data_IF_232430586323
#
_entry.id   IF_232430586323
#
_cell.length_a   1.000
_cell.length_b   1.000
_cell.length_c   1.000
_cell.angle_alpha   90.00
_cell.angle_beta   90.00
_cell.angle_gamma   90.00
#
_symmetry.space_group_name_H-M   'P 1'
#
loop_
_entity.id
_entity.type
_entity.pdbx_description
1 polymer ?
#
# COMPACT_ATOMS: atom_id res chain seq x y z
N UNK A 1 12.16 -10.62 -14.22
CA UNK A 1 11.58 -9.19 -13.32
C UNK A 1 12.65 -8.12 -13.24
N UNK A 2 12.27 -6.55 -13.42
CA UNK A 2 13.21 -6.12 -13.66
C UNK A 2 13.39 -5.01 -12.67
N UNK A 3 14.67 -5.09 -12.06
CA UNK A 3 15.08 -4.55 -10.91
C UNK A 3 14.92 -3.26 -10.45
N UNK A 4 14.55 -2.98 -11.52
CA UNK A 4 14.47 -1.32 -10.95
C UNK A 4 13.14 -0.55 -11.12
N UNK A 5 12.23 -1.37 -11.45
CA UNK A 5 10.93 -0.83 -11.55
C UNK A 5 10.15 -0.67 -10.76
N UNK A 6 9.03 0.19 -9.79
CA UNK A 6 8.58 0.00 -9.03
C UNK A 6 6.94 -0.23 -9.66
N UNK A 7 6.00 -1.11 -8.33
CA UNK A 7 4.60 -1.53 -9.09
C UNK A 7 3.82 -0.68 -7.99
N UNK A 8 2.96 0.63 -8.05
CA UNK A 8 2.08 1.24 -7.10
C UNK A 8 1.13 0.14 -7.62
N UNK A 9 0.10 -0.63 -6.57
CA UNK A 9 -1.29 -1.12 -6.77
C UNK A 9 -2.17 -0.32 -5.85
N UNK A 10 -2.83 0.52 -6.39
CA UNK A 10 -3.93 1.01 -5.90
C UNK A 10 -5.18 0.33 -5.69
N UNK A 11 -5.42 0.57 -3.98
CA UNK A 11 -6.11 -0.47 -3.41
C UNK A 11 -7.49 0.60 -3.19
N UNK A 12 -9.00 -0.38 -3.84
CA UNK A 12 -10.02 0.21 -3.41
C UNK A 12 -11.59 -0.48 -3.84
N UNK A 13 -12.69 -0.08 -3.74
CA UNK A 13 -13.89 -1.01 -4.51
C UNK A 13 -13.77 -0.27 -6.32
N UNK A 14 -15.01 -1.29 -6.82
CA UNK A 14 -15.00 -0.78 -8.18
C UNK A 14 -15.35 1.25 -8.11
N UNK A 15 -16.13 1.16 -7.46
CA UNK A 15 -17.00 2.68 -7.10
C UNK A 15 -15.73 3.90 -6.68
N UNK A 16 -15.18 3.24 -6.24
CA UNK A 16 -13.90 4.48 -5.62
C UNK A 16 -12.79 4.59 -6.73
N UNK A 17 -12.86 3.30 -7.52
CA UNK A 17 -11.40 3.34 -8.19
C UNK A 17 -11.65 3.77 -9.56
N UNK A 18 -13.07 3.83 -9.99
CA UNK A 18 -13.82 4.31 -10.97
C UNK A 18 -13.94 5.66 -11.47
N UNK A 19 -12.75 5.95 -12.16
CA UNK A 19 -12.97 7.23 -12.95
C UNK A 19 -11.66 8.26 -12.19
N UNK A 20 -10.79 7.21 -11.12
CA UNK A 20 -9.42 7.58 -10.86
C UNK A 20 -8.22 7.98 -11.72
N UNK A 21 -7.53 8.82 -11.97
CA UNK A 21 -7.07 9.36 -13.37
C UNK A 21 -5.66 8.79 -12.39
N UNK A 22 -4.79 7.92 -12.98
CA UNK A 22 -3.77 7.59 -12.54
C UNK A 22 -2.32 8.26 -13.60
N UNK A 23 -1.10 8.07 -13.12
CA UNK A 23 -0.27 8.75 -13.53
C UNK A 23 0.21 7.45 -14.69
N UNK A 24 0.68 8.37 -16.12
CA UNK A 24 1.34 6.99 -16.98
C UNK A 24 2.34 6.21 -16.38
N UNK A 25 1.94 4.94 -16.51
CA UNK A 25 3.68 3.94 -16.61
C UNK A 25 4.30 4.76 -17.49
N UNK A 26 5.77 4.25 -16.54
CA UNK A 26 6.76 4.58 -17.70
C UNK A 26 7.76 3.01 -17.57
N UNK A 27 9.08 3.63 -18.00
CA UNK A 27 9.97 2.17 -17.58
C UNK A 27 10.54 1.51 -16.71
N UNK A 28 10.35 3.02 -15.50
CA UNK A 28 10.58 2.52 -13.82
C UNK A 28 9.62 2.57 -12.80
N UNK A 29 7.89 2.87 -13.47
CA UNK A 29 6.78 2.76 -12.74
C UNK A 29 5.47 1.82 -13.27
N UNK A 30 5.27 1.36 -12.68
CA UNK A 30 3.79 0.34 -13.09
C UNK A 30 2.73 1.30 -12.10
N UNK A 31 1.14 1.58 -12.99
CA UNK A 31 0.06 1.42 -11.76
C UNK A 31 -0.89 0.58 -12.10
N UNK A 32 -1.26 -0.04 -10.81
CA UNK A 32 -2.36 -1.34 -11.55
C UNK A 32 -3.16 -0.77 -10.24
N UNK A 33 -4.75 -1.26 -10.45
CA UNK A 33 -6.00 -1.12 -9.91
C UNK A 33 -5.88 -2.87 -9.28
N UNK A 34 -6.14 -2.36 -8.01
CA UNK A 34 -6.90 -3.52 -6.97
C UNK A 34 -8.20 -3.16 -6.70
N UNK A 35 -9.17 -4.13 -6.97
CA UNK A 35 -10.53 -4.16 -7.60
C UNK A 35 -11.04 -4.87 -6.10
N UNK A 36 -11.23 -4.48 -5.32
CA UNK A 36 -11.44 -4.81 -3.53
C UNK A 36 -13.36 -4.69 -4.10
N UNK A 37 -13.66 -6.08 -4.80
CA UNK A 37 -15.39 -6.06 -4.90
C UNK A 37 -15.81 -6.82 -3.33
N UNK A 38 -17.04 -5.73 -2.81
CA UNK A 38 -17.40 -6.51 -1.77
C UNK A 38 -18.13 -7.49 -2.06
N UNK A 39 -18.93 -7.51 -2.63
CA UNK A 39 -20.07 -8.28 -3.13
C UNK A 39 -19.31 -9.94 -3.94
N UNK A 40 -18.09 -9.83 -4.51
CA UNK A 40 -17.41 -11.08 -4.90
C UNK A 40 -16.92 -11.56 -3.97
N UNK A 41 -16.65 -10.63 -3.26
CA UNK A 41 -15.73 -11.14 -1.28
C UNK A 41 -17.19 -11.84 -0.82
N UNK A 42 -18.42 -11.31 -0.47
CA UNK A 42 -19.14 -12.55 0.26
C UNK A 42 -19.55 -13.22 -0.38
N UNK A 43 -19.86 -13.12 -1.43
CA UNK A 43 -20.45 -14.68 -2.62
C UNK A 43 -19.35 -15.62 -2.96
N UNK A 44 -18.06 -15.60 -1.86
CA UNK A 44 -17.17 -16.29 -2.23
C UNK A 44 -16.32 -16.64 -3.60
N UNK A 45 -16.91 -15.67 -4.54
CA UNK A 45 -16.50 -15.70 -6.21
C UNK A 45 -14.86 -15.25 -6.28
N UNK A 46 -14.38 -14.40 -5.16
CA UNK A 46 -12.94 -14.21 -5.07
C UNK A 46 -12.52 -13.12 -3.76
N UNK A 47 -11.52 -13.73 -3.41
CA UNK A 47 -11.28 -13.30 -2.05
C UNK A 47 -10.33 -11.98 -2.48
N UNK A 48 -10.49 -10.91 -1.01
CA UNK A 48 -9.41 -9.58 -1.42
C UNK A 48 -8.12 -10.39 -1.73
N UNK A 49 -7.62 -11.26 -0.55
CA UNK A 49 -6.68 -12.11 -0.57
C UNK A 49 -6.00 -12.32 -1.82
N UNK A 50 -7.09 -13.09 -2.11
CA UNK A 50 -6.14 -13.80 -3.55
C UNK A 50 -6.17 -12.70 -5.01
N UNK A 51 -6.69 -11.46 -4.52
CA UNK A 51 -6.95 -10.33 -5.48
C UNK A 51 -5.58 -9.90 -5.36
N UNK A 52 -5.59 -9.57 -4.20
CA UNK A 52 -4.02 -9.00 -4.38
C UNK A 52 -2.93 -9.93 -4.15
N UNK A 53 -2.83 -11.29 -3.87
CA UNK A 53 -1.71 -11.93 -4.03
C UNK A 53 -1.21 -12.17 -5.22
N UNK A 54 -2.62 -12.21 -6.33
CA UNK A 54 -2.60 -12.45 -7.87
C UNK A 54 -2.08 -10.79 -8.49
N UNK A 55 -2.09 -9.98 -7.82
CA UNK A 55 -1.87 -8.47 -8.46
C UNK A 55 0.00 -8.35 -8.25
N UNK A 56 0.36 -8.89 -6.82
CA UNK A 56 1.34 -8.92 -6.53
C UNK A 56 2.43 -10.07 -7.37
N UNK A 57 1.75 -10.87 -7.48
CA UNK A 57 2.94 -12.15 -8.06
C UNK A 57 2.68 -11.76 -9.83
N UNK A 58 1.48 -11.47 -10.55
CA UNK A 58 1.73 -10.57 -11.78
C UNK A 58 2.53 -9.59 -12.02
N UNK A 59 2.59 -8.09 -10.91
CA UNK A 59 2.99 -7.19 -10.91
C UNK A 59 5.03 -7.40 -11.74
N UNK A 60 5.28 -6.22 -12.11
CA UNK A 60 6.44 -6.39 -12.89
C UNK A 60 7.71 -5.94 -12.38
N UNK A 61 7.60 -5.11 -11.13
CA UNK A 61 8.26 -4.47 -10.56
C UNK A 61 8.88 -5.62 -8.76
N UNK A 62 9.89 -5.35 -8.93
CA UNK A 62 10.71 -5.68 -7.40
C UNK A 62 10.14 -5.23 -6.28
N UNK A 63 9.98 -3.78 -6.66
CA UNK A 63 9.37 -2.87 -4.87
C UNK A 63 7.68 -2.79 -5.43
N UNK A 64 6.92 -3.13 -4.64
CA UNK A 64 5.80 -3.04 -4.64
C UNK A 64 5.12 -1.92 -3.35
N UNK A 65 4.24 -1.02 -3.78
CA UNK A 65 3.77 0.03 -2.86
C UNK A 65 2.48 -0.21 -3.04
N UNK A 66 1.25 -0.48 -2.02
CA UNK A 66 -0.09 -0.59 -1.83
C UNK A 66 -0.41 1.12 -1.47
N UNK A 67 -1.46 1.73 -1.94
CA UNK A 67 -1.60 2.94 -2.23
C UNK A 67 -3.23 3.36 -1.88
N UNK A 68 -3.35 3.85 -1.07
CA UNK A 68 -5.33 4.43 -0.92
C UNK A 68 -5.47 5.02 -2.46
N UNK A 69 -6.66 5.24 -2.47
CA UNK A 69 -7.68 5.60 -3.57
C UNK A 69 -7.06 7.57 -3.24
N UNK A 70 -6.57 7.82 -4.52
CA UNK A 70 -6.29 8.82 -5.01
C UNK A 70 -4.99 9.61 -4.38
N UNK A 71 -4.02 8.83 -3.59
CA UNK A 71 -3.01 9.14 -2.91
C UNK A 71 -1.54 8.62 -3.62
N UNK A 72 -0.42 9.71 -3.76
CA UNK A 72 0.74 9.38 -4.53
C UNK A 72 1.43 9.85 -3.83
N UNK A 73 2.86 9.08 -4.19
CA UNK A 73 4.03 9.42 -3.33
C UNK A 73 4.90 10.77 -4.10
N UNK A 74 5.27 11.89 -3.20
CA UNK A 74 5.46 13.02 -3.61
C UNK A 74 7.15 12.27 -4.16
N UNK A 75 7.57 13.54 -5.18
CA UNK A 75 9.08 13.30 -5.72
C UNK A 75 10.20 12.98 -4.88
N UNK A 76 10.16 13.30 -3.38
CA UNK A 76 11.60 12.61 -2.73
C UNK A 76 11.01 11.37 -2.30
N UNK A 77 10.00 10.85 -2.40
CA UNK A 77 9.78 9.43 -1.95
C UNK A 77 9.73 9.03 -2.87
N UNK A 78 9.32 9.36 -4.28
CA UNK A 78 9.86 7.95 -5.62
C UNK A 78 11.30 8.35 -5.42
N UNK A 79 12.09 9.15 -5.47
CA UNK A 79 13.57 8.84 -5.48
C UNK A 79 14.14 7.87 -4.70
N UNK A 80 13.68 8.20 -3.28
CA UNK A 80 13.79 7.25 -2.57
C UNK A 80 13.56 5.54 -2.66
N UNK A 81 12.48 5.44 -3.14
CA UNK A 81 11.74 3.87 -3.55
C UNK A 81 12.92 3.37 -4.85
N UNK A 82 12.84 4.34 -5.58
CA UNK A 82 13.63 3.84 -6.96
C UNK A 82 14.63 3.72 -6.21
N UNK A 83 15.30 4.01 -5.41
CA UNK A 83 17.01 3.95 -4.40
C UNK A 83 16.79 2.15 -4.09
N UNK A 84 15.80 1.89 -3.63
CA UNK A 84 14.92 0.57 -2.56
C UNK A 84 15.05 -0.25 -3.64
N UNK A 85 14.23 -0.04 -5.07
CA UNK A 85 14.10 -1.40 -5.78
C UNK A 85 15.65 -1.54 -6.34
N UNK A 86 16.47 -0.59 -6.83
CA UNK A 86 17.90 -0.99 -7.48
C UNK A 86 18.55 -1.99 -6.24
N UNK A 87 18.07 -2.12 -4.89
CA UNK A 87 18.96 -2.41 -4.60
C UNK A 87 18.50 -4.50 -3.97
N UNK A 88 18.82 -5.13 -4.37
CA UNK A 88 18.43 -6.23 -4.22
C UNK A 88 18.18 -6.94 -2.85
N UNK A 89 17.81 -6.12 -1.71
CA UNK A 89 17.78 -6.27 -0.81
C UNK A 89 15.70 -6.20 -0.23
N UNK A 90 15.80 -7.45 0.60
CA UNK A 90 14.71 -7.60 1.02
C UNK A 90 14.76 -6.26 2.59
N UNK A 91 13.34 -5.13 1.69
CA UNK A 91 13.32 -3.94 2.39
C UNK A 91 11.48 -3.96 2.47
N UNK A 92 11.35 -3.13 3.37
CA UNK A 92 10.14 -2.64 3.58
C UNK A 92 9.71 -1.36 4.65
N UNK A 93 8.78 -0.94 4.45
CA UNK A 93 8.18 0.39 5.18
C UNK A 93 7.16 1.18 5.07
N UNK A 94 6.77 2.36 5.13
CA UNK A 94 5.26 2.98 4.74
C UNK A 94 5.66 4.37 4.90
N UNK A 95 4.92 5.47 5.09
CA UNK A 95 4.86 6.78 4.50
C UNK A 95 4.53 7.34 6.23
N UNK A 96 4.82 8.49 6.40
CA UNK A 96 4.50 9.08 7.32
C UNK A 96 2.63 9.76 7.09
N UNK A 97 2.13 9.85 8.21
CA UNK A 97 0.88 10.65 8.40
C UNK A 97 0.98 12.48 8.04
N UNK A 98 0.47 12.38 6.83
CA UNK A 98 0.02 14.09 6.83
C UNK A 98 -0.90 14.54 7.83
N UNK A 99 -0.48 14.75 8.94
CA UNK A 99 -1.23 15.75 10.35
C UNK A 99 -2.07 16.63 9.70
N UNK A 100 -1.39 17.47 8.72
CA UNK A 100 -1.99 19.17 8.04
C UNK A 100 -3.23 18.53 7.67
N UNK A 101 -4.00 17.56 7.29
CA UNK A 101 -4.92 17.02 6.32
C UNK A 101 -6.62 16.88 6.97
N UNK A 102 -6.17 16.29 8.05
CA UNK A 102 -7.46 15.75 8.45
C UNK A 102 -7.52 15.73 10.22
N UNK A 103 -8.61 17.03 10.19
CA UNK A 103 -8.68 17.11 11.37
C UNK A 103 -9.97 15.53 12.50
N UNK A 104 -10.67 15.42 11.28
CA UNK A 104 -11.35 14.10 11.47
C UNK A 104 -10.86 12.37 12.14
N UNK A 105 -9.64 12.92 12.63
CA UNK A 105 -8.90 11.89 13.48
C UNK A 105 -7.90 12.67 14.63
N UNK A 106 -8.05 14.00 15.02
CA UNK A 106 -8.05 13.91 15.89
C UNK A 106 -8.87 13.80 17.43
N UNK A 107 -10.36 13.81 16.44
CA UNK A 107 -11.06 12.29 17.99
C UNK A 107 -10.75 11.19 17.78
N UNK A 108 -9.74 10.33 17.14
CA UNK A 108 -9.40 9.06 17.40
C UNK A 108 -7.95 9.22 17.82
N UNK A 109 -7.16 9.94 18.10
CA UNK A 109 -6.08 10.51 18.83
C UNK A 109 -5.88 10.19 20.61
N UNK A 110 -7.34 9.58 21.12
CA UNK A 110 -7.27 9.15 22.39
C UNK A 110 -6.81 7.92 22.38
N UNK A 111 -6.89 6.74 21.47
CA UNK A 111 -6.33 5.45 21.67
C UNK A 111 -4.47 5.56 21.17
N UNK A 112 -4.40 5.48 22.36
CA UNK A 112 -2.81 5.44 22.81
C UNK A 112 -1.47 5.32 21.76
N UNK A 113 -0.38 5.76 22.61
CA UNK A 113 0.96 5.56 21.99
C UNK A 113 1.71 4.66 21.54
N UNK A 114 1.03 3.55 20.81
CA UNK A 114 1.56 1.96 20.65
C UNK A 114 1.86 2.33 19.10
N UNK A 115 1.36 3.10 18.27
CA UNK A 115 1.54 2.89 16.80
C UNK A 115 2.54 3.97 16.13
N UNK A 116 4.07 4.00 16.60
CA UNK A 116 4.54 4.12 16.14
C UNK A 116 5.62 3.11 14.97
N UNK A 117 4.97 2.22 14.79
CA UNK A 117 5.60 0.61 14.28
C UNK A 117 4.74 0.37 13.21
N UNK A 118 3.47 0.49 13.02
CA UNK A 118 2.36 0.33 12.50
C UNK A 118 1.35 0.91 11.30
N UNK A 119 1.11 0.88 10.33
CA UNK A 119 1.00 1.63 8.88
C UNK A 119 -0.32 1.88 9.26
N UNK A 120 -1.31 2.84 9.12
CA UNK A 120 -2.44 2.52 8.60
C UNK A 120 -2.79 3.01 7.24
N UNK A 121 -3.45 2.15 6.70
CA UNK A 121 -4.58 2.25 5.11
C UNK A 121 -3.79 3.53 4.56
N UNK A 122 -4.07 4.20 5.36
CA UNK A 122 -3.78 5.73 4.75
C UNK A 122 -2.63 6.11 4.70
N UNK A 123 -1.30 5.80 5.01
CA UNK A 123 0.06 6.02 5.03
C UNK A 123 0.23 5.49 3.79
N UNK A 124 -0.32 4.09 3.68
CA UNK A 124 0.88 3.52 2.40
C UNK A 124 1.65 2.24 3.04
N UNK A 125 2.22 1.52 2.10
CA UNK A 125 3.07 0.41 2.61
C UNK A 125 4.00 0.36 1.22
N UNK A 126 5.14 -0.21 1.66
CA UNK A 126 6.13 -0.58 0.44
C UNK A 126 6.78 -1.71 1.37
N UNK A 127 6.64 -2.62 -0.05
CA UNK A 127 7.62 -3.75 0.51
C UNK A 127 8.50 -4.53 -0.89
N UNK A 128 8.94 -5.45 -0.69
CA UNK A 128 10.07 -6.32 -2.18
C UNK A 128 9.01 -7.70 -2.02
N UNK A 129 8.64 -7.49 -3.31
CA UNK A 129 8.25 -8.53 -3.77
C UNK A 129 8.62 -10.47 -3.08
N UNK A 130 9.99 -10.08 -3.00
CA UNK A 130 10.36 -11.57 -2.09
C UNK A 130 10.13 -11.20 -0.38
N UNK A 131 9.98 -10.36 0.12
CA UNK A 131 9.94 -10.30 1.02
C UNK A 131 8.29 -11.02 1.63
N UNK A 132 7.63 -10.41 0.95
CA UNK A 132 6.11 -10.30 0.74
C UNK A 132 5.41 -11.93 0.68
N UNK A 133 6.66 -12.97 -0.49
CA UNK A 133 5.81 -14.14 -0.73
C UNK A 133 6.86 -15.08 0.22
N UNK A 134 7.71 -14.82 1.09
CA UNK A 134 8.81 -14.87 2.28
C UNK A 134 7.33 -15.44 3.62
N UNK A 135 6.62 -14.67 3.54
CA UNK A 135 5.83 -14.33 4.79
C UNK A 135 4.16 -14.62 4.33
N UNK A 136 4.17 -15.31 3.19
CA UNK A 136 2.67 -15.95 2.90
C UNK A 136 2.03 -15.05 2.48
N UNK A 137 2.20 -13.91 1.53
CA UNK A 137 1.35 -12.98 1.02
C UNK A 137 1.02 -12.01 2.03
N UNK A 138 -0.67 -11.59 1.56
CA UNK A 138 -0.87 -10.52 2.44
C UNK A 138 -1.52 -10.69 3.41
N UNK A 139 -1.69 -12.43 4.32
CA UNK A 139 -2.18 -13.01 5.26
C UNK A 139 -4.12 -12.31 4.94
N UNK A 140 -4.54 -12.46 6.14
CA UNK A 140 -6.50 -12.68 6.24
C UNK A 140 -6.65 -10.70 6.11
N UNK A 141 -7.57 -10.70 5.05
CA UNK A 141 -7.64 -9.22 4.94
C UNK A 141 -9.31 -9.03 5.74
N UNK A 142 -8.46 -8.58 6.87
CA UNK A 142 -9.45 -8.08 8.13
C UNK A 142 -9.64 -6.60 8.40
N UNK A 143 -10.11 -5.88 9.34
CA UNK A 143 -10.42 -4.48 9.31
C UNK A 143 -9.37 -3.95 9.53
N UNK A 144 -8.06 -4.17 9.78
CA UNK A 144 -6.58 -3.22 9.81
C UNK A 144 -5.54 -4.23 8.89
N UNK A 145 -5.65 -4.17 7.66
CA UNK A 145 -4.59 -4.93 6.67
C UNK A 145 -3.48 -5.26 7.02
N UNK A 146 -3.15 -3.55 6.94
CA UNK A 146 -1.86 -3.69 6.86
C UNK A 146 -1.16 -3.52 8.10
N UNK A 147 -1.95 -4.10 8.90
CA UNK A 147 -1.79 -4.65 10.73
C UNK A 147 -1.44 -6.01 10.68
N UNK A 148 -2.24 -7.06 9.76
CA UNK A 148 -1.49 -8.05 9.60
C UNK A 148 -0.28 -8.25 8.63
N UNK A 149 -0.25 -7.39 7.85
CA UNK A 149 1.26 -8.29 6.55
C UNK A 149 2.17 -7.22 7.63
N UNK A 150 2.32 -5.89 8.07
CA UNK A 150 3.56 -5.43 8.95
C UNK A 150 4.09 -6.37 10.03
N UNK A 151 3.05 -6.99 10.79
CA UNK A 151 3.33 -8.52 12.15
C UNK A 151 4.31 -9.20 11.24
N UNK A 152 3.67 -10.06 9.84
CA UNK A 152 4.36 -10.83 9.01
C UNK A 152 5.65 -10.21 8.62
N UNK A 153 5.79 -8.99 8.53
CA UNK A 153 7.14 -8.16 8.13
C UNK A 153 8.39 -8.20 9.29
N UNK A 154 7.70 -7.82 10.39
CA UNK A 154 8.26 -7.73 11.52
C UNK A 154 8.77 -9.13 11.94
N UNK A 155 8.17 -9.98 11.43
CA UNK A 155 8.81 -11.30 12.11
C UNK A 155 10.33 -11.68 10.66
N UNK A 156 10.65 -11.10 10.00
CA UNK A 156 11.80 -10.96 8.81
C UNK A 156 12.70 -10.11 8.92
N UNK A 157 12.34 -9.09 9.15
CA UNK A 157 13.46 -7.92 8.99
C UNK A 157 12.32 -6.40 9.92
N UNK A 158 12.98 -5.23 10.39
CA UNK A 158 12.90 -4.09 10.59
C UNK A 158 12.85 -3.07 9.89
N UNK A 159 11.85 -2.22 9.83
CA UNK A 159 10.98 -1.57 8.60
C UNK A 159 12.25 -0.44 8.48
N UNK A 160 12.18 -0.06 7.04
CA UNK A 160 12.85 1.12 7.17
C UNK A 160 12.16 2.76 7.76
N UNK A 161 13.08 3.90 7.67
CA UNK A 161 12.36 4.90 7.83
C UNK A 161 11.79 5.09 7.40
N UNK A 162 10.13 6.04 7.92
CA UNK A 162 9.23 6.07 7.15
C UNK A 162 9.42 7.45 6.06
N UNK A 163 8.91 6.96 4.57
CA UNK A 163 9.01 7.73 3.93
C UNK A 163 8.14 9.35 3.96
N UNK A 164 8.57 10.02 3.50
CA UNK A 164 7.68 11.74 3.97
C UNK A 164 5.83 11.57 3.14
N UNK A 165 5.09 11.81 3.84
CA UNK A 165 3.43 11.67 3.53
C UNK A 165 3.48 11.37 2.37
N UNK A 166 2.23 11.06 1.88
CA UNK A 166 1.65 10.37 0.68
C UNK A 166 0.71 12.12 0.23
N UNK A 167 0.83 12.31 -0.92
CA UNK A 167 0.06 13.64 -1.64
C UNK A 167 -1.34 12.95 -1.38
N UNK A 168 -2.19 13.41 -0.89
CA UNK A 168 -3.41 13.02 -0.94
C UNK A 168 -4.91 14.46 -1.59
N UNK A 169 -5.30 13.61 -2.71
CA UNK A 169 -6.02 14.30 -3.14
C UNK A 169 -7.55 14.74 -3.50
N UNK A 170 -7.93 13.70 -2.31
CA UNK A 170 -9.07 13.37 -1.40
C UNK A 170 -9.32 14.09 -0.12
N UNK A 171 -10.40 14.14 0.30
CA UNK A 171 -10.79 13.89 1.67
C UNK A 171 -11.27 12.63 2.08
N UNK A 172 -11.88 11.87 1.74
CA UNK A 172 -12.37 10.63 1.61
C UNK A 172 -11.36 9.40 1.40
N UNK A 173 -10.53 8.91 2.52
CA UNK A 173 -9.38 7.35 2.04
C UNK A 173 -10.37 6.28 2.50
N UNK A 174 -11.69 5.98 2.49
CA UNK A 174 -12.24 5.12 2.39
C UNK A 174 -11.97 4.00 1.14
N UNK A 175 -11.89 2.56 1.52
CA UNK A 175 -11.07 1.90 0.36
C UNK A 175 -12.83 1.82 -0.36
N UNK A 176 -13.43 1.97 0.32
CA UNK A 176 -14.73 1.17 -0.12
C UNK A 176 -16.03 1.92 -0.63
N UNK A 177 -16.21 3.43 -0.08
CA UNK A 177 -16.99 4.07 0.36
C UNK A 177 -16.73 5.30 -0.40
N UNK A 178 -17.41 6.45 -1.42
CA UNK A 178 -17.21 7.47 -2.25
C UNK A 178 -17.32 8.63 -1.35
#
# INVERSE_FOLDING_TARGET
MNQELITYIVLGSPERLKGLKLPPSSNDEEYLLANLDILAHYTKKKSFEETIDNLVFSSKGNLIVFLPPSAFPNSESKKILKKISMIDQSSWGWFQYDERKNDFIQNLKKISSFMRSIPNIEQGIYFSKRLYFSVGGIGKWGVSPFKEISKRFYSRIDPQNPLPALIIRTRNLNLFLK
#
